data_IF_218477780282
#
_entry.id   IF_218477780282
#
_cell.length_a   1.000
_cell.length_b   1.000
_cell.length_c   1.000
_cell.angle_alpha   90.00
_cell.angle_beta   90.00
_cell.angle_gamma   90.00
#
_symmetry.space_group_name_H-M   'P 1'
#
loop_
_entity.id
_entity.type
_entity.pdbx_description
1 polymer ?
#
# COMPACT_ATOMS: atom_id res chain seq x y z
N UNK A 1 5.39 -14.65 -25.33
CA UNK A 1 7.00 -14.02 -24.37
C UNK A 1 7.20 -12.91 -24.45
N UNK A 2 7.31 -12.11 -25.62
CA UNK A 2 7.68 -10.95 -25.96
C UNK A 2 6.41 -9.83 -25.38
N UNK A 3 4.98 -10.14 -25.39
CA UNK A 3 4.13 -9.51 -24.96
C UNK A 3 3.89 -9.42 -23.42
N UNK A 4 4.25 -10.31 -22.61
CA UNK A 4 4.54 -10.27 -21.39
C UNK A 4 5.65 -9.50 -21.21
N UNK A 5 6.88 -9.40 -21.28
CA UNK A 5 7.83 -8.28 -21.68
C UNK A 5 7.57 -6.93 -21.78
N UNK A 6 7.12 -6.65 -22.83
CA UNK A 6 6.45 -5.73 -23.54
C UNK A 6 5.25 -4.75 -21.86
N UNK A 7 4.53 -5.72 -21.53
CA UNK A 7 3.70 -5.32 -20.43
C UNK A 7 4.19 -4.89 -19.46
N UNK A 8 5.11 -6.00 -19.03
CA UNK A 8 5.65 -5.46 -18.04
C UNK A 8 6.92 -4.23 -17.94
N UNK A 9 7.29 -4.06 -18.60
CA UNK A 9 8.16 -2.91 -19.29
C UNK A 9 7.23 -1.26 -19.28
N UNK A 10 5.78 -1.62 -20.19
CA UNK A 10 5.13 -0.82 -20.02
C UNK A 10 4.79 -0.75 -18.26
N UNK A 11 4.64 -1.11 -17.77
CA UNK A 11 3.82 -1.23 -16.59
C UNK A 11 5.10 -0.33 -15.63
N UNK A 12 6.11 -0.82 -15.83
CA UNK A 12 7.16 -0.44 -14.95
C UNK A 12 7.69 1.30 -15.34
N UNK A 13 7.98 1.44 -16.61
CA UNK A 13 7.69 2.58 -17.23
C UNK A 13 6.73 4.03 -15.89
N UNK A 14 5.36 3.00 -16.31
CA UNK A 14 4.62 3.97 -15.41
C UNK A 14 4.27 4.25 -14.16
N UNK A 15 4.90 3.13 -13.37
CA UNK A 15 5.53 3.07 -12.13
C UNK A 15 6.60 4.09 -11.62
N UNK A 16 7.30 4.67 -12.31
CA UNK A 16 8.02 5.77 -11.93
C UNK A 16 7.04 7.32 -11.91
N UNK A 17 6.10 7.26 -11.92
CA UNK A 17 5.15 8.55 -11.61
C UNK A 17 4.44 8.13 -10.05
N UNK A 18 4.93 9.33 -9.07
CA UNK A 18 5.11 8.81 -7.86
C UNK A 18 3.59 9.01 -7.29
N UNK A 19 2.37 9.39 -8.23
CA UNK A 19 1.03 9.29 -8.26
C UNK A 19 0.65 7.85 -7.99
N UNK A 20 0.97 6.80 -8.46
CA UNK A 20 0.78 5.41 -8.36
C UNK A 20 0.89 4.94 -7.19
N UNK A 21 2.03 5.16 -6.36
CA UNK A 21 2.35 5.54 -4.74
C UNK A 21 1.35 5.70 -3.94
N UNK A 22 0.94 7.10 -4.44
CA UNK A 22 -0.15 7.74 -3.49
C UNK A 22 -1.28 7.35 -3.13
N UNK A 23 -1.69 6.46 -4.55
CA UNK A 23 -3.06 5.96 -4.92
C UNK A 23 -3.17 5.12 -3.84
N UNK A 24 -1.91 4.09 -3.95
CA UNK A 24 -1.95 2.64 -3.09
C UNK A 24 -2.49 2.40 -2.09
N UNK A 25 -1.26 3.55 -0.82
CA UNK A 25 -2.69 3.57 0.53
C UNK A 25 -3.92 4.24 1.03
N UNK A 26 -4.13 4.77 -0.47
CA UNK A 26 -6.00 5.28 -0.42
C UNK A 26 -6.92 4.42 -0.76
N UNK A 27 -6.15 3.38 -1.72
CA UNK A 27 -7.08 1.96 -1.73
C UNK A 27 -7.33 0.99 -1.12
N UNK A 28 -6.40 1.16 0.16
CA UNK A 28 -7.02 0.11 1.22
C UNK A 28 -7.83 0.75 1.83
N UNK A 29 -8.66 2.06 1.70
CA UNK A 29 -10.07 2.91 2.36
C UNK A 29 -11.01 1.67 1.76
N UNK A 30 -11.32 1.75 0.65
CA UNK A 30 -12.47 0.70 -0.18
C UNK A 30 -12.05 -0.95 -0.44
N UNK A 31 -10.89 -1.36 0.43
CA UNK A 31 -10.43 -2.81 0.49
C UNK A 31 -10.88 -2.78 2.32
N UNK A 32 -11.06 -2.05 3.27
CA UNK A 32 -11.51 -1.68 4.75
C UNK A 32 -12.79 -1.93 4.79
N UNK A 33 -13.20 -0.95 3.96
CA UNK A 33 -14.86 -0.85 3.66
C UNK A 33 -15.52 -1.95 3.18
N UNK A 34 -14.89 -2.90 2.00
CA UNK A 34 -15.35 -4.35 1.72
C UNK A 34 -15.33 -5.40 2.76
N UNK A 35 -14.11 -5.01 3.12
CA UNK A 35 -13.72 -5.84 4.29
C UNK A 35 -14.73 -6.26 5.44
N UNK A 36 -15.48 -4.66 5.69
CA UNK A 36 -16.17 -4.14 6.81
C UNK A 36 -17.58 -5.20 6.28
N UNK A 37 -17.85 -4.93 5.20
CA UNK A 37 -18.86 -5.19 4.70
C UNK A 37 -19.55 -6.93 4.05
N UNK A 38 -18.19 -7.60 4.41
CA UNK A 38 -17.85 -8.77 4.28
C UNK A 38 -18.35 -8.99 2.58
N UNK A 39 -18.18 -8.14 1.52
CA UNK A 39 -17.79 -8.07 -0.06
C UNK A 39 -16.74 -9.03 -0.63
N UNK A 40 -16.43 -10.41 -0.38
CA UNK A 40 -15.42 -10.85 -1.38
C UNK A 40 -15.55 -10.78 -2.42
N UNK A 41 -16.55 -10.11 -3.51
CA UNK A 41 -16.08 -9.33 -4.76
C UNK A 41 -15.81 -7.98 -4.55
N UNK A 42 -15.94 -7.55 -3.81
CA UNK A 42 -14.86 -5.63 -3.27
C UNK A 42 -13.68 -5.67 -2.78
N UNK A 43 -13.46 -7.13 -1.96
CA UNK A 43 -12.14 -7.44 -1.57
C UNK A 43 -11.45 -7.80 -3.00
N UNK A 44 -11.74 -8.60 -3.48
CA UNK A 44 -11.17 -8.98 -4.78
C UNK A 44 -10.66 -7.71 -5.94
N UNK A 45 -12.10 -6.98 -5.96
CA UNK A 45 -11.88 -5.94 -6.94
C UNK A 45 -10.90 -4.88 -6.49
N UNK A 46 -10.72 -4.48 -5.19
CA UNK A 46 -9.65 -3.76 -4.39
C UNK A 46 -8.31 -4.54 -4.80
N UNK A 47 -8.24 -5.73 -4.36
CA UNK A 47 -7.10 -6.37 -4.77
C UNK A 47 -6.49 -6.10 -6.33
N UNK A 48 -7.60 -6.44 -6.78
CA UNK A 48 -6.99 -5.90 -8.33
C UNK A 48 -6.73 -4.86 -9.20
N UNK A 49 -7.28 -3.48 -8.34
CA UNK A 49 -7.13 -1.98 -8.27
C UNK A 49 -5.94 -2.33 -8.00
N UNK A 50 -5.43 -2.28 -6.52
CA UNK A 50 -3.73 -2.13 -5.79
C UNK A 50 -2.87 -2.89 -6.82
N UNK A 51 -2.94 -4.48 -7.18
CA UNK A 51 -2.03 -4.65 -8.07
C UNK A 51 -1.52 -3.97 -9.37
N UNK A 52 -2.74 -3.19 -9.54
CA UNK A 52 -2.98 -2.73 -11.42
C UNK A 52 -2.78 -1.06 -11.28
N UNK A 53 -2.49 -1.04 -9.99
CA UNK A 53 -2.76 0.73 -9.87
C UNK A 53 -1.00 1.07 -10.05
N UNK A 54 -0.49 0.84 -9.97
CA UNK A 54 1.17 1.14 -10.63
C UNK A 54 1.77 1.51 -12.02
N UNK A 55 0.22 1.18 -12.84
CA UNK A 55 0.06 1.38 -14.29
C UNK A 55 -0.72 2.59 -14.66
N UNK A 56 -1.71 2.92 -13.57
CA UNK A 56 -2.82 4.16 -13.90
C UNK A 56 -2.46 5.01 -14.64
N UNK A 57 -1.00 5.70 -13.82
CA UNK A 57 -0.77 6.98 -14.42
C UNK A 57 0.14 7.06 -15.75
N UNK A 58 0.35 7.90 -16.45
CA UNK A 58 1.37 8.10 -17.45
C UNK A 58 2.71 7.75 -16.73
N UNK A 59 3.73 7.28 -17.80
CA UNK A 59 4.93 7.39 -17.63
C UNK A 59 5.63 9.07 -17.40
N UNK A 60 6.56 9.75 -16.01
CA UNK A 60 7.13 10.89 -16.31
C UNK A 60 7.83 11.18 -18.02
N UNK A 61 7.70 12.33 -18.00
CA UNK A 61 8.60 12.80 -18.99
C UNK A 61 10.14 12.83 -18.62
N UNK A 62 10.31 13.15 -17.59
CA UNK A 62 11.51 13.37 -16.77
C UNK A 62 11.06 13.00 -15.46
N UNK A 63 11.65 11.30 -15.29
CA UNK A 63 11.84 10.56 -13.47
C UNK A 63 12.54 11.36 -12.73
N UNK A 64 11.94 11.57 -11.34
CA UNK A 64 12.41 12.21 -10.27
C UNK A 64 13.41 11.10 -9.93
N UNK A 65 15.14 11.39 -10.22
CA UNK A 65 16.13 10.78 -10.08
C UNK A 65 16.18 9.88 -8.41
N UNK A 66 15.74 10.22 -7.47
CA UNK A 66 15.46 9.85 -6.31
C UNK A 66 14.55 8.22 -6.32
N UNK A 67 13.13 8.45 -7.02
CA UNK A 67 12.37 7.75 -7.34
C UNK A 67 12.93 6.89 -8.28
N UNK A 68 13.71 6.72 -9.25
CA UNK A 68 14.05 6.08 -9.93
C UNK A 68 15.09 4.98 -9.26
N UNK A 69 16.33 5.94 -8.57
CA UNK A 69 17.29 4.63 -7.98
C UNK A 69 16.50 3.91 -7.02
N UNK A 70 14.98 4.20 -6.20
CA UNK A 70 14.99 3.29 -5.32
C UNK A 70 13.62 2.53 -5.85
N UNK A 71 13.12 2.10 -7.22
CA UNK A 71 12.80 1.51 -8.17
C UNK A 71 13.92 0.68 -8.55
N UNK A 72 15.03 1.22 -9.26
CA UNK A 72 16.00 0.56 -9.77
C UNK A 72 16.52 -0.87 -8.45
N UNK A 73 16.87 -0.03 -7.25
CA UNK A 73 17.15 -1.24 -6.20
C UNK A 73 16.11 -2.12 -5.48
N UNK A 74 14.71 -2.05 -6.05
CA UNK A 74 13.34 -2.61 -5.70
C UNK A 74 13.60 -3.59 -7.15
N UNK A 75 13.75 -3.29 -7.50
CA UNK A 75 13.76 -4.20 -9.33
C UNK A 75 15.03 -4.95 -9.30
N UNK A 76 16.12 -4.55 -8.74
CA UNK A 76 17.39 -5.58 -7.90
C UNK A 76 17.31 -6.45 -6.90
N UNK A 77 16.18 -6.13 -6.22
CA UNK A 77 15.87 -7.29 -4.82
C UNK A 77 15.12 -8.05 -5.78
N UNK A 78 13.90 -7.75 -6.14
CA UNK A 78 12.88 -8.27 -6.91
C UNK A 78 13.47 -9.57 -7.88
N UNK A 79 14.54 -9.72 -8.58
CA UNK A 79 15.40 -10.53 -9.38
C UNK A 79 15.78 -10.81 -8.69
N UNK A 80 16.90 -10.69 -7.10
CA UNK A 80 17.66 -11.23 -6.56
C UNK A 80 17.29 -12.49 -6.17
N UNK A 81 17.60 -13.66 -5.96
CA UNK A 81 17.94 -14.69 -5.29
C UNK A 81 16.88 -14.99 -4.28
N UNK A 82 15.65 -15.98 -4.00
CA UNK A 82 14.82 -16.29 -3.17
C UNK A 82 15.47 -16.61 -1.64
N UNK A 83 16.12 -16.06 -0.84
CA UNK A 83 16.57 -15.87 0.83
C UNK A 83 15.55 -16.52 1.52
N UNK A 84 15.50 -17.22 2.39
CA UNK A 84 14.12 -17.43 3.37
C UNK A 84 13.99 -15.91 4.04
N UNK A 85 14.46 -14.94 4.08
CA UNK A 85 14.49 -13.75 4.93
C UNK A 85 13.37 -12.61 3.65
N UNK A 86 13.55 -13.00 2.45
CA UNK A 86 13.16 -12.42 1.16
C UNK A 86 11.33 -12.81 1.52
N UNK A 87 11.44 -14.87 1.49
CA UNK A 87 10.03 -15.13 1.66
C UNK A 87 9.35 -14.55 2.47
N UNK A 88 10.22 -14.58 3.68
CA UNK A 88 9.57 -13.84 5.01
C UNK A 88 8.84 -12.57 4.63
N UNK A 89 9.32 -11.46 4.04
CA UNK A 89 8.73 -10.46 3.36
C UNK A 89 8.13 -10.39 2.59
N UNK A 90 8.13 -11.11 1.40
CA UNK A 90 6.96 -11.10 0.12
C UNK A 90 5.83 -11.85 0.58
N UNK A 91 5.76 -12.90 2.29
CA UNK A 91 4.46 -12.94 2.77
C UNK A 91 4.01 -12.21 4.09
N UNK A 92 4.68 -11.16 4.31
CA UNK A 92 4.17 -9.84 5.14
C UNK A 92 3.10 -9.20 4.20
N UNK A 93 3.04 -9.39 2.77
CA UNK A 93 2.27 -8.47 1.75
C UNK A 93 0.96 -9.07 1.76
N UNK A 94 0.55 -10.49 1.43
CA UNK A 94 -0.17 -10.93 2.09
C UNK A 94 -0.96 -11.05 3.52
N UNK A 95 -0.45 -11.15 4.55
CA UNK A 95 -0.08 -11.13 5.96
C UNK A 95 -0.85 -9.95 6.57
N UNK A 96 -0.34 -8.86 5.80
CA UNK A 96 -0.87 -7.90 6.11
C UNK A 96 -2.21 -7.46 5.33
N UNK A 97 -2.50 -7.85 4.15
CA UNK A 97 -4.45 -7.53 3.28
C UNK A 97 -4.71 -8.57 4.21
N UNK A 98 -4.63 -10.08 4.46
CA UNK A 98 -5.51 -10.85 5.29
C UNK A 98 -5.71 -10.54 6.73
N UNK A 99 -5.05 -9.74 7.67
CA UNK A 99 -5.36 -9.32 8.68
C UNK A 99 -5.80 -7.87 8.75
N UNK A 100 -5.73 -7.29 8.34
CA UNK A 100 -6.62 -5.94 7.96
C UNK A 100 -8.21 -6.28 7.18
N UNK A 101 -8.72 -7.33 6.74
CA UNK A 101 -9.32 -7.48 5.94
C UNK A 101 -10.05 -8.51 7.47
N UNK A 102 -9.82 -9.02 8.33
CA UNK A 102 -10.15 -10.06 9.72
C UNK A 102 -10.59 -9.04 10.38
N UNK A 103 -9.36 -7.82 10.53
CA UNK A 103 -9.76 -6.75 11.68
C UNK A 103 -11.26 -6.11 11.08
N UNK A 104 -11.23 -5.75 10.21
CA UNK A 104 -12.59 -4.74 9.52
C UNK A 104 -13.62 -5.84 9.48
N UNK A 105 -13.41 -7.15 9.25
CA UNK A 105 -14.54 -8.41 9.09
C UNK A 105 -15.18 -8.20 10.63
N UNK A 106 -14.32 -8.61 11.20
CA UNK A 106 -14.31 -8.72 13.21
C UNK A 106 -15.26 -7.06 13.60
N UNK A 107 -15.01 -5.84 12.99
CA UNK A 107 -15.66 -5.11 13.24
C UNK A 107 -14.67 -4.20 14.83
N UNK A 108 -13.23 -4.53 13.95
CA UNK A 108 -12.31 -4.06 15.26
C UNK A 108 -11.59 -3.27 14.26
N UNK A 109 -11.62 -1.66 14.10
CA UNK A 109 -11.40 -0.62 13.49
C UNK A 109 -9.87 -0.46 14.46
N UNK A 110 -10.19 -0.90 16.10
CA UNK A 110 -8.66 -0.65 16.53
C UNK A 110 -7.60 -1.60 16.02
N UNK A 111 -8.08 -2.80 15.79
CA UNK A 111 -6.98 -3.81 15.19
C UNK A 111 -6.54 -3.37 14.08
N UNK A 112 -7.11 -2.58 13.07
CA UNK A 112 -7.38 -2.50 11.98
C UNK A 112 -6.39 -0.88 11.77
N UNK A 113 -6.21 -0.34 12.97
CA UNK A 113 -4.98 0.47 12.68
C UNK A 113 -4.08 0.21 13.44
N UNK A 114 -3.81 -0.51 13.95
CA UNK A 114 -2.47 -1.20 14.17
C UNK A 114 -2.05 -1.70 13.37
N UNK A 115 -2.68 -2.51 12.67
CA UNK A 115 -1.99 -3.78 11.74
C UNK A 115 -1.54 -2.83 10.28
N UNK A 116 -2.66 -1.92 9.86
CA UNK A 116 -1.78 -0.73 9.37
C UNK A 116 -0.80 -0.07 9.51
N UNK A 117 -0.74 0.72 10.86
CA UNK A 117 0.27 1.44 11.43
C UNK A 117 1.75 0.76 11.79
N UNK A 118 1.90 -0.63 11.84
CA UNK A 118 2.58 -1.48 12.13
C UNK A 118 3.15 -1.71 10.30
N UNK A 119 2.71 -1.93 9.57
CA UNK A 119 2.79 -2.28 8.02
C UNK A 119 3.29 -1.43 7.88
N UNK A 120 3.29 0.30 7.90
CA UNK A 120 4.01 1.24 7.16
C UNK A 120 4.99 1.10 7.65
N UNK A 121 4.97 1.29 9.58
CA UNK A 121 6.70 1.42 10.24
C UNK A 121 7.49 0.37 9.37
N UNK A 122 7.35 -0.70 8.90
CA UNK A 122 7.65 -1.95 8.18
C UNK A 122 8.14 -1.79 7.47
N UNK A 123 7.16 -1.33 6.23
CA UNK A 123 7.89 -0.69 4.75
C UNK A 123 8.66 0.27 4.96
N UNK A 124 8.39 1.54 5.80
CA UNK A 124 9.14 2.78 5.82
C UNK A 124 10.79 2.25 6.24
N UNK A 125 10.69 1.32 7.41
CA UNK A 125 11.63 0.60 7.89
C UNK A 125 13.05 0.11 6.79
N UNK A 126 12.60 -0.78 5.97
CA UNK A 126 12.49 -1.49 4.93
C UNK A 126 13.10 -0.85 3.87
N UNK A 127 12.50 0.07 3.72
CA UNK A 127 12.67 0.82 2.45
C UNK A 127 13.94 1.47 2.79
N UNK A 128 14.23 2.31 4.09
CA UNK A 128 15.32 2.94 4.46
C UNK A 128 16.59 2.10 4.82
N UNK A 129 16.77 0.94 5.44
CA UNK A 129 16.98 -0.21 5.80
C UNK A 129 18.10 -0.78 4.68
N UNK A 130 17.27 -0.88 3.62
CA UNK A 130 18.01 -1.14 2.13
C UNK A 130 18.13 -0.30 0.66
N UNK A 131 17.33 0.38 1.04
CA UNK A 131 17.32 1.43 -0.55
C UNK A 131 18.07 2.49 -0.23
N UNK A 132 19.21 2.80 1.22
CA UNK A 132 19.58 3.79 1.57
C UNK A 132 18.93 4.88 1.40
N UNK A 133 19.31 6.43 0.77
CA UNK A 133 18.97 7.57 1.01
C UNK A 133 17.81 8.19 0.00
N UNK A 134 17.39 6.44 -1.38
CA UNK A 134 16.78 7.02 -2.40
C UNK A 134 15.07 6.60 -1.60
N UNK A 135 15.65 5.65 -0.38
CA UNK A 135 14.35 5.02 0.51
C UNK A 135 13.16 5.98 1.36
N UNK A 136 13.67 7.06 0.82
CA UNK A 136 13.54 8.57 1.54
C UNK A 136 11.68 8.84 1.01
N UNK A 137 11.98 8.67 -0.51
CA UNK A 137 10.81 8.76 -1.52
C UNK A 137 10.36 8.02 -1.20
N UNK A 138 9.66 6.85 -0.43
CA UNK A 138 8.86 6.55 -0.33
C UNK A 138 7.59 6.93 1.53
N UNK A 139 8.72 7.52 1.75
CA UNK A 139 7.85 7.97 3.37
C UNK A 139 7.08 8.82 3.03
N UNK A 140 6.95 9.91 2.13
CA UNK A 140 5.67 10.83 2.15
C UNK A 140 4.81 9.87 1.47
N UNK A 141 4.56 9.22 0.66
CA UNK A 141 3.23 8.43 0.15
C UNK A 141 2.42 7.65 1.56
N UNK A 142 3.78 6.81 2.27
CA UNK A 142 3.32 6.00 2.96
C UNK A 142 2.75 6.72 4.59
N UNK A 143 3.53 8.09 4.71
CA UNK A 143 2.49 9.07 5.66
C UNK A 143 1.52 9.72 5.59
N UNK A 144 1.47 10.45 4.20
CA UNK A 144 -0.42 10.66 3.82
C UNK A 144 -0.90 9.39 3.80
N UNK A 145 -0.29 8.01 3.62
CA UNK A 145 -1.83 6.83 4.00
C UNK A 145 -2.47 6.68 4.96
N UNK A 146 -1.36 6.53 6.18
CA UNK A 146 -1.37 6.72 7.30
C UNK A 146 -2.06 7.57 8.22
N UNK A 147 -1.76 9.45 7.51
CA UNK A 147 -2.81 10.13 7.95
C UNK A 147 -3.82 10.34 7.41
N UNK A 148 -3.86 9.80 6.73
CA UNK A 148 -5.88 9.62 6.10
C UNK A 148 -6.33 8.32 6.70
N UNK A 149 -6.05 7.31 6.90
CA UNK A 149 -7.01 6.20 7.35
C UNK A 149 -6.93 6.70 8.64
N UNK A 150 -6.16 6.68 9.40
CA UNK A 150 -6.15 7.80 10.88
C UNK A 150 -6.62 8.67 11.05
N UNK A 151 -6.94 9.96 10.51
CA UNK A 151 -8.00 10.98 10.18
C UNK A 151 -9.50 10.80 10.22
N UNK A 152 -9.75 9.47 9.00
CA UNK A 152 -10.37 9.06 8.65
C UNK A 152 -11.14 8.17 10.29
N UNK A 153 -10.90 7.34 10.91
CA UNK A 153 -11.51 6.59 11.64
C UNK A 153 -11.78 7.70 13.02
N UNK A 154 -10.60 8.31 13.15
CA UNK A 154 -10.51 9.01 14.25
C UNK A 154 -11.88 10.24 14.03
N UNK A 155 -12.32 10.86 12.73
CA UNK A 155 -13.71 11.71 12.85
C UNK A 155 -14.84 10.57 12.76
N UNK A 156 -14.79 9.18 12.70
CA UNK A 156 -15.88 8.32 12.32
C UNK A 156 -16.27 7.78 13.92
N UNK A 157 -15.30 7.95 14.98
CA UNK A 157 -15.44 7.41 16.04
C UNK A 157 -15.80 9.24 16.79
N UNK A 158 -15.33 10.32 16.73
CA UNK A 158 -16.11 11.23 17.17
C UNK A 158 -17.22 11.69 16.80
N UNK A 159 -17.63 11.51 15.63
CA UNK A 159 -18.74 11.49 14.83
C UNK A 159 -20.05 10.61 15.89
N UNK A 160 -19.72 9.70 16.10
CA UNK A 160 -20.70 8.50 16.92
C UNK A 160 -20.48 9.14 18.15
N UNK A 161 -19.43 9.30 18.73
CA UNK A 161 -19.79 10.03 20.28
C UNK A 161 -20.51 10.99 20.55
N UNK A 162 -20.50 12.66 19.77
CA UNK A 162 -21.51 13.29 19.27
C UNK A 162 -22.48 13.31 19.06
N UNK A 163 -23.51 11.82 18.41
CA UNK A 163 -24.49 11.99 18.54
C UNK A 163 -25.21 11.25 19.94
N UNK A 164 -24.32 10.48 20.33
CA UNK A 164 -25.02 10.02 21.74
C UNK A 164 -24.84 10.88 22.48
N UNK A 165 -24.50 12.18 22.77
CA UNK A 165 -24.47 13.16 24.04
C UNK A 165 -25.35 14.23 23.41
N UNK A 166 -26.42 13.54 22.24
CA UNK A 166 -27.61 14.97 22.13
C UNK A 166 -28.86 14.38 22.86
N UNK A 167 -28.75 12.82 23.25
CA UNK A 167 -30.25 11.97 23.50
C UNK A 167 -29.82 12.49 25.24
#
# INVERSE_FOLDING_TARGET
MELIHDVADWAWARHHNPLSWYVRPLLLLPYCYFAWRRSRTGLAATIIALATSMAWFPAPAVPDPRAAAFLDFERQYLIAPWTPLKILFALSVPAFLAGLAMAFWARSWRIGLLIANAACLLKIWWSLRYGGDSGWTVVPPAALGIAVLNGLVFWLVCRHHSAHSRH
#
